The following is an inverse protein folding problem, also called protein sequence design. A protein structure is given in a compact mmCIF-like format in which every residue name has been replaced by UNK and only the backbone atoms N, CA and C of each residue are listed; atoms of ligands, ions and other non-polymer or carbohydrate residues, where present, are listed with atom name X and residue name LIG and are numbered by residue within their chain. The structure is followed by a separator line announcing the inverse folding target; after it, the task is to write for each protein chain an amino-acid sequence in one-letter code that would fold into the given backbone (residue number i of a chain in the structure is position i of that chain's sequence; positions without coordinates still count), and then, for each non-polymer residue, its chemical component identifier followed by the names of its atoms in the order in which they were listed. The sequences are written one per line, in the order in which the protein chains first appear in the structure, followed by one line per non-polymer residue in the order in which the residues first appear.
data_IF_108402845207
#
_entry.id   IF_108402845207
#
_cell.length_a   1.000
_cell.length_b   1.000
_cell.length_c   1.000
_cell.angle_alpha   90.00
_cell.angle_beta   90.00
_cell.angle_gamma   90.00
#
_symmetry.space_group_name_H-M   'P 1'
#
loop_
_entity.id
_entity.type
_entity.pdbx_description
1 polymer ?
#
# COMPACT_ATOMS: atom_id res chain seq x y z
N UNK A 1 18.11 4.60 3.76
CA UNK A 1 17.16 3.10 4.67
C UNK A 1 15.91 3.53 3.90
N UNK A 2 15.14 3.06 2.70
CA UNK A 2 14.28 3.25 2.32
C UNK A 2 13.07 2.17 2.81
N UNK A 3 12.02 2.21 3.79
CA UNK A 3 10.63 2.19 4.56
C UNK A 3 9.55 1.57 3.30
N UNK A 4 9.31 2.39 2.93
CA UNK A 4 8.56 1.97 1.67
C UNK A 4 9.27 2.88 0.19
N UNK A 5 9.43 2.04 -0.99
CA UNK A 5 10.02 2.97 -2.16
C UNK A 5 9.05 3.75 -2.88
N UNK A 6 8.74 5.24 -1.86
CA UNK A 6 8.08 6.10 -2.55
C UNK A 6 8.10 6.78 -4.09
N UNK A 7 7.50 6.66 -5.10
CA UNK A 7 8.38 6.46 -6.61
C UNK A 7 7.62 7.69 -6.85
N UNK A 8 8.16 8.55 -7.97
CA UNK A 8 7.33 9.72 -9.01
C UNK A 8 6.92 10.76 -8.30
N UNK A 9 7.22 11.94 -8.66
CA UNK A 9 7.07 13.23 -8.36
C UNK A 9 5.73 13.45 -7.77
N UNK A 10 5.36 12.63 -8.36
CA UNK A 10 3.20 13.04 -7.87
C UNK A 10 3.26 12.32 -6.47
N UNK A 11 3.75 11.73 -5.92
CA UNK A 11 4.05 11.34 -4.33
C UNK A 11 4.60 12.38 -3.52
N UNK A 12 6.32 12.86 -4.14
CA UNK A 12 6.67 13.71 -3.13
C UNK A 12 6.31 14.86 -2.84
N UNK A 13 5.37 15.61 -4.15
CA UNK A 13 4.44 16.89 -4.00
C UNK A 13 3.67 16.93 -3.34
N UNK A 14 2.48 16.13 -2.66
CA UNK A 14 1.60 15.96 -1.99
C UNK A 14 2.16 15.10 -0.63
N UNK A 15 3.22 14.05 -0.22
CA UNK A 15 3.56 14.09 1.01
C UNK A 15 4.29 15.13 1.47
N UNK A 16 5.34 15.74 0.41
CA UNK A 16 5.56 17.27 1.09
C UNK A 16 4.97 18.39 1.67
N UNK A 17 3.72 18.26 0.92
CA UNK A 17 2.74 19.17 1.85
C UNK A 17 2.47 18.45 3.03
N UNK A 18 2.07 17.72 3.07
CA UNK A 18 1.40 17.32 4.39
C UNK A 18 2.11 17.03 5.92
N UNK A 19 3.88 16.95 4.90
CA UNK A 19 4.94 16.77 5.69
C UNK A 19 5.70 17.86 6.36
N UNK A 20 5.28 19.15 5.72
CA UNK A 20 5.29 20.56 5.80
C UNK A 20 7.13 20.34 5.66
N UNK A 21 7.35 19.58 4.27
CA UNK A 21 8.63 20.03 4.08
C UNK A 21 8.67 19.17 2.14
N UNK A 22 9.70 20.40 1.70
CA UNK A 22 9.84 20.56 0.20
C UNK A 22 10.09 19.20 -0.28
N UNK A 23 10.20 18.38 -0.33
CA UNK A 23 10.12 16.70 -0.76
C UNK A 23 10.50 16.61 -2.30
N UNK A 24 10.05 17.79 -3.17
CA UNK A 24 10.18 17.90 -4.40
C UNK A 24 11.39 18.36 -5.26
N UNK A 25 11.81 19.63 -3.85
CA UNK A 25 13.39 19.85 -4.45
C UNK A 25 14.50 19.17 -3.51
N UNK A 26 13.94 18.18 -2.18
CA UNK A 26 14.95 17.39 -1.48
C UNK A 26 14.25 15.88 -1.36
N UNK A 27 14.28 15.15 -2.62
CA UNK A 27 13.73 13.31 -2.45
C UNK A 27 14.72 12.82 -1.50
N UNK A 28 16.39 13.42 -1.31
CA UNK A 28 16.88 12.11 -0.81
C UNK A 28 16.66 12.22 1.10
N UNK A 29 15.94 13.41 1.07
CA UNK A 29 15.94 13.02 2.48
C UNK A 29 14.73 12.29 3.13
N UNK A 30 13.95 11.25 2.05
CA UNK A 30 13.47 10.09 2.32
C UNK A 30 14.33 9.17 2.33
N UNK A 31 15.53 8.99 2.31
CA UNK A 31 17.00 7.83 1.79
C UNK A 31 17.81 8.15 3.11
N UNK A 32 18.18 9.51 3.30
CA UNK A 32 19.05 10.22 4.19
C UNK A 32 18.59 10.38 6.16
N UNK A 33 17.53 10.77 5.89
CA UNK A 33 16.81 10.99 6.98
C UNK A 33 15.63 9.87 7.53
N UNK A 34 16.12 8.87 8.79
CA UNK A 34 15.41 7.40 8.96
C UNK A 34 13.88 8.48 9.08
N UNK A 35 13.80 9.48 10.22
CA UNK A 35 12.29 9.91 10.35
C UNK A 35 11.36 10.31 9.20
N UNK A 36 12.31 11.20 8.29
CA UNK A 36 11.33 11.37 6.72
C UNK A 36 11.26 10.23 6.06
N UNK A 37 11.76 9.19 5.82
CA UNK A 37 11.75 7.77 5.29
C UNK A 37 10.40 6.95 6.09
N UNK A 38 10.32 6.88 7.79
CA UNK A 38 8.62 6.50 8.27
C UNK A 38 7.74 7.12 7.65
N UNK A 39 7.75 8.85 7.94
CA UNK A 39 7.00 9.55 7.85
C UNK A 39 6.53 9.51 6.51
N UNK A 40 7.08 9.17 5.50
CA UNK A 40 6.55 9.22 4.16
C UNK A 40 5.67 7.97 3.74
N UNK A 41 6.23 6.98 4.48
CA UNK A 41 5.59 5.54 4.27
C UNK A 41 4.52 5.68 5.33
N UNK A 42 4.12 6.26 6.29
CA UNK A 42 3.14 6.44 7.05
C UNK A 42 2.85 7.40 6.33
N UNK A 43 2.04 8.30 5.94
CA UNK A 43 1.71 9.08 4.68
C UNK A 43 1.15 8.12 3.74
N UNK A 44 1.75 7.05 2.98
CA UNK A 44 1.21 6.53 2.12
C UNK A 44 0.18 5.65 3.01
N UNK A 45 0.36 4.92 3.60
CA UNK A 45 -0.56 4.17 4.18
C UNK A 45 -1.65 4.80 4.95
N UNK A 46 -2.02 6.09 4.65
CA UNK A 46 -3.16 6.51 5.60
C UNK A 46 -3.51 7.51 4.58
N UNK A 47 -3.24 8.16 3.74
CA UNK A 47 -3.61 9.25 2.40
C UNK A 47 -4.56 8.03 1.44
N UNK A 48 -5.78 8.28 1.38
CA UNK A 48 -6.53 7.81 0.39
C UNK A 48 -5.80 8.33 -1.46
N UNK A 49 -5.80 7.65 -2.30
CA UNK A 49 -5.51 8.42 -3.32
C UNK A 49 -6.38 7.64 -4.59
N UNK A 50 -7.85 8.54 -4.74
CA UNK A 50 -8.71 8.51 -5.28
C UNK A 50 -8.58 7.63 -6.95
N UNK A 51 -8.72 6.73 -7.20
CA UNK A 51 -10.18 5.99 -6.90
C UNK A 51 -9.53 4.49 -6.06
N UNK A 52 -8.44 4.60 -4.82
CA UNK A 52 -7.81 3.89 -4.38
C UNK A 52 -8.10 4.40 -2.77
N UNK A 53 -8.46 3.63 -1.96
CA UNK A 53 -8.93 4.07 -0.73
C UNK A 53 -7.20 4.05 -0.11
N UNK A 54 -7.47 4.43 1.66
CA UNK A 54 -6.18 4.24 2.17
C UNK A 54 -6.22 3.01 2.22
N UNK A 55 -4.80 2.28 2.45
CA UNK A 55 -3.96 1.21 3.13
C UNK A 55 -4.96 1.17 4.21
N UNK A 56 -4.73 2.00 5.54
CA UNK A 56 -5.18 2.19 6.66
C UNK A 56 -6.56 1.73 6.47
N UNK A 57 -7.40 2.54 5.84
CA UNK A 57 -9.14 2.09 6.16
C UNK A 57 -9.46 0.53 5.50
N UNK A 58 -8.69 -0.09 4.96
CA UNK A 58 -8.75 -1.44 4.47
C UNK A 58 -8.43 -2.18 5.59
N UNK A 59 -7.39 -1.87 6.16
CA UNK A 59 -6.75 -3.10 7.45
C UNK A 59 -7.71 -3.10 9.00
N UNK A 60 -7.93 -1.37 8.88
CA UNK A 60 -9.15 -1.25 10.24
C UNK A 60 -10.72 -2.02 9.45
N UNK A 61 -10.74 -2.32 8.78
CA UNK A 61 -12.37 -2.60 8.11
C UNK A 61 -13.14 -1.72 8.00
N UNK A 62 -12.73 -0.18 7.94
CA UNK A 62 -13.56 0.88 7.26
C UNK A 62 -14.14 1.35 6.23
N UNK A 63 -13.24 0.45 5.25
CA UNK A 63 -13.39 0.43 3.89
C UNK A 63 -14.46 -0.54 3.28
N UNK A 64 -15.52 0.22 2.48
CA UNK A 64 -16.68 -0.70 1.80
C UNK A 64 -16.39 -0.64 0.26
N UNK A 65 -16.24 -1.76 -0.13
CA UNK A 65 -15.88 -1.70 -1.76
C UNK A 65 -17.29 -1.39 -2.54
N UNK A 66 -16.99 -0.77 -3.17
CA UNK A 66 -18.08 -0.63 -4.58
C UNK A 66 -18.75 -1.46 -4.99
N UNK A 67 -19.65 -1.10 -5.96
CA UNK A 67 -19.88 -2.24 -6.67
C UNK A 67 -18.89 -3.02 -8.20
N UNK A 68 -18.35 -2.14 -8.40
CA UNK A 68 -17.03 -1.90 -9.03
C UNK A 68 -15.79 -2.17 -8.56
N UNK A 69 -15.62 -2.03 -7.53
CA UNK A 69 -14.62 -2.74 -6.92
C UNK A 69 -15.43 -4.42 -6.75
N UNK A 70 -16.07 -4.87 -6.33
CA UNK A 70 -16.74 -5.80 -6.33
C UNK A 70 -16.31 -6.96 -7.45
N UNK A 71 -16.85 -6.07 -8.24
CA UNK A 71 -17.13 -6.30 -10.14
C UNK A 71 -15.42 -6.52 -10.23
N UNK A 72 -14.51 -6.03 -9.56
CA UNK A 72 -12.85 -6.39 -9.99
C UNK A 72 -12.25 -7.05 -8.89
N UNK A 73 -12.85 -8.02 -8.32
CA UNK A 73 -12.38 -9.27 -7.36
C UNK A 73 -11.89 -8.01 -6.14
N UNK A 74 -11.75 -7.06 -5.96
CA UNK A 74 -11.23 -5.83 -5.33
C UNK A 74 -12.10 -6.21 -4.04
N UNK A 75 -11.69 -6.78 -3.06
CA UNK A 75 -12.43 -7.43 -1.53
C UNK A 75 -11.33 -6.82 -0.39
N UNK A 76 -12.10 -6.52 1.19
CA UNK A 76 -11.37 -6.17 2.46
C UNK A 76 -10.41 -7.44 2.55
N UNK A 77 -8.59 -6.94 2.43
CA UNK A 77 -7.85 -7.97 2.76
C UNK A 77 -6.53 -7.61 2.62
N UNK A 78 -5.54 -8.08 2.77
CA UNK A 78 -4.37 -7.57 2.49
C UNK A 78 -3.98 -7.85 0.84
N UNK A 79 -4.86 -8.26 0.27
CA UNK A 79 -4.37 -8.31 -1.59
C UNK A 79 -4.70 -6.92 -1.87
N UNK A 80 -5.87 -6.89 -1.19
CA UNK A 80 -6.43 -5.17 -2.36
C UNK A 80 -5.51 -4.16 -1.41
N UNK A 81 -4.72 -4.32 -0.32
CA UNK A 81 -3.43 -3.45 0.20
C UNK A 81 -2.34 -3.31 -1.26
N UNK A 82 -1.91 -4.88 -1.43
CA UNK A 82 -1.34 -5.09 -2.66
C UNK A 82 -1.34 -4.26 -3.72
N UNK A 83 -2.46 -4.49 -4.32
CA UNK A 83 -2.86 -3.36 -5.32
C UNK A 83 -2.99 -1.93 -5.04
N UNK A 84 -2.96 -1.09 -3.99
CA UNK A 84 -3.22 0.35 -3.56
C UNK A 84 -1.62 0.26 -3.63
N UNK A 85 -0.53 -0.64 -3.43
CA UNK A 85 0.79 -0.05 -3.71
C UNK A 85 1.40 -0.47 -4.85
N UNK A 86 1.12 -1.53 -5.63
CA UNK A 86 1.75 -1.52 -6.96
C UNK A 86 0.76 -2.39 -7.96
N UNK A 87 -0.49 -2.38 -7.49
CA UNK A 87 -1.05 -3.42 -8.63
C UNK A 87 -1.55 -3.22 -9.75
N UNK A 88 -1.14 -1.95 -10.26
CA UNK A 88 -0.46 -2.33 -11.88
C UNK A 88 -0.03 -3.09 -12.64
N UNK A 89 1.75 -3.32 -11.88
CA UNK A 89 2.53 -4.00 -11.89
C UNK A 89 2.31 -5.66 -11.40
N UNK A 90 1.60 -5.87 -10.06
CA UNK A 90 1.85 -7.03 -9.47
C UNK A 90 0.34 -7.67 -9.17
N UNK A 91 -1.41 -7.17 -9.81
CA UNK A 91 -2.42 -7.86 -9.30
C UNK A 91 -2.97 -7.58 -10.67
N UNK A 92 -3.78 -8.85 -10.85
CA UNK A 92 -4.80 -9.77 -12.39
C UNK A 92 -4.06 -10.08 -13.10
N UNK A 93 -2.68 -11.00 -13.01
CA UNK A 93 -2.09 -11.65 -13.65
C UNK A 93 -1.73 -12.92 -12.82
N UNK A 94 -2.47 -13.53 -12.10
CA UNK A 94 -1.79 -14.80 -11.53
C UNK A 94 -1.09 -14.74 -10.51
N UNK A 95 -0.83 -15.98 -10.03
CA UNK A 95 0.14 -16.20 -8.97
C UNK A 95 1.55 -15.69 -9.42
N UNK A 96 2.23 -14.77 -8.34
CA UNK A 96 3.60 -13.99 -8.67
C UNK A 96 4.44 -13.90 -7.18
N UNK A 97 6.29 -14.32 -7.41
CA UNK A 97 6.91 -14.18 -6.32
C UNK A 97 6.17 -12.60 -6.04
N UNK A 98 6.27 -11.91 -5.88
CA UNK A 98 6.35 -10.31 -5.41
C UNK A 98 5.16 -10.36 -4.43
N UNK A 99 3.79 -10.82 -4.84
CA UNK A 99 3.09 -10.66 -4.27
C UNK A 99 2.77 -11.94 -2.85
N UNK A 100 3.44 -13.07 -3.17
CA UNK A 100 4.03 -14.31 -2.76
C UNK A 100 4.89 -13.26 -1.05
N UNK A 101 5.67 -13.03 -1.68
CA UNK A 101 7.10 -12.19 -0.95
C UNK A 101 6.19 -11.37 -0.16
N UNK A 102 5.75 -10.24 -0.08
CA UNK A 102 4.51 -9.71 0.40
C UNK A 102 3.86 -9.97 1.74
N UNK A 103 2.86 -11.01 1.37
CA UNK A 103 2.37 -12.55 1.87
C UNK A 103 3.20 -13.16 2.83
N UNK A 104 4.38 -13.62 2.57
CA UNK A 104 5.51 -14.04 3.42
C UNK A 104 5.72 -13.29 4.69
N UNK A 105 5.97 -11.88 4.09
CA UNK A 105 6.67 -10.61 5.37
C UNK A 105 5.03 -10.95 6.54
N UNK A 106 3.89 -10.76 6.01
CA UNK A 106 2.55 -10.54 6.88
C UNK A 106 2.95 -11.50 7.08
N UNK A 107 2.50 -12.55 6.39
CA UNK A 107 2.38 -13.91 7.65
C UNK A 107 3.21 -14.03 9.07
N UNK A 108 4.74 -13.94 8.44
CA UNK A 108 5.52 -13.41 10.06
C UNK A 108 5.59 -13.11 10.87
N UNK A 109 4.98 -11.74 10.30
CA UNK A 109 4.54 -10.53 11.56
C UNK A 109 3.35 -10.76 12.45
N UNK A 110 2.64 -11.48 11.86
CA UNK A 110 1.16 -11.81 12.22
C UNK A 110 1.29 -12.61 13.22
N UNK A 111 2.14 -13.88 12.97
CA UNK A 111 2.76 -15.18 13.96
C UNK A 111 3.35 -14.42 14.96
N UNK A 112 3.98 -13.45 15.01
CA UNK A 112 5.19 -12.55 15.61
C UNK A 112 4.15 -11.98 16.88
N UNK A 113 2.99 -11.45 16.13
CA UNK A 113 1.90 -10.61 16.96
C UNK A 113 1.09 -11.46 17.83
N UNK A 114 0.82 -12.58 17.19
CA UNK A 114 -0.03 -13.62 17.91
C UNK A 114 -1.47 -13.34 16.82
N UNK A 115 -1.53 -12.73 15.95
CA UNK A 115 -2.95 -12.29 15.37
C UNK A 115 -3.08 -12.96 14.53
N UNK A 116 -4.53 -13.33 13.48
CA UNK A 116 -5.21 -13.86 12.26
C UNK A 116 -4.50 -13.34 11.22
N UNK A 117 -4.75 -13.59 10.17
CA UNK A 117 -3.75 -13.09 8.76
C UNK A 117 -5.31 -12.19 8.49
N UNK A 118 -6.60 -13.09 8.57
CA UNK A 118 -7.83 -12.65 7.82
C UNK A 118 -7.58 -13.17 6.46
N UNK A 119 -8.89 -12.83 5.93
CA UNK A 119 -9.15 -13.72 4.55
C UNK A 119 -8.31 -12.46 3.03
N UNK A 120 -8.48 -13.35 1.87
CA UNK A 120 -8.31 -12.14 0.61
C UNK A 120 -6.45 -12.04 0.55
N UNK A 121 -5.90 -12.57 1.10
CA UNK A 121 -4.51 -12.17 1.42
C UNK A 121 -3.96 -11.93 -0.33
N UNK A 122 -4.20 -12.43 -1.25
CA UNK A 122 -3.58 -12.34 -2.65
C UNK A 122 -3.87 -11.29 -3.35
N UNK A 123 -3.93 -10.61 -4.62
CA UNK A 123 -4.41 -10.17 -5.72
C UNK A 123 -4.42 -10.54 -6.72
N UNK A 124 -4.13 -11.77 -6.89
CA UNK A 124 -3.81 -12.30 -8.12
C UNK A 124 -4.82 -12.17 -9.42
N UNK A 125 -6.02 -12.79 -9.16
CA UNK A 125 -7.69 -12.35 -9.60
C UNK A 125 -7.78 -10.75 -9.45
N UNK A 126 -7.17 -9.82 -8.58
CA UNK A 126 -7.90 -8.68 -8.81
C UNK A 126 -7.37 -7.23 -9.90
N UNK A 127 -8.73 -7.12 -10.54
CA UNK A 127 -8.45 -6.07 -11.35
C UNK A 127 -7.58 -4.90 -10.76
N UNK A 128 -6.13 -4.31 -11.65
CA UNK A 128 -5.91 -3.24 -10.91
C UNK A 128 -6.73 -1.95 -10.66
N UNK A 129 -6.37 -1.20 -9.25
CA UNK A 129 -7.36 0.25 -9.56
C UNK A 129 -6.45 1.16 -10.62
N UNK A 130 -7.32 2.27 -11.67
CA UNK A 130 -6.58 2.63 -12.06
C UNK A 130 -6.91 4.16 -12.01
#
# INVERSE_FOLDING_TARGET
MRVLALVFNYNYGPAGRDLNYNLLNDPDAVETDATMSFKTALWFWMTPQPPKPSSHHVITEKWTPSATDIAAGRVPGYGVITNIINGGIECGKGPNAQVADRIGFYKRYCDLLKVGYGNNLDCYNQKPFA
#
